data_IF_127145949680
#
_entry.id   IF_127145949680
#
_cell.length_a   1.000
_cell.length_b   1.000
_cell.length_c   1.000
_cell.angle_alpha   90.00
_cell.angle_beta   90.00
_cell.angle_gamma   90.00
#
_symmetry.space_group_name_H-M   'P 1'
#
loop_
_entity.id
_entity.type
_entity.pdbx_description
1 polymer ?
#
# COMPACT_ATOMS: atom_id res chain seq x y z
N UNK A 1 11.30 -10.79 12.01
CA UNK A 1 10.38 -10.28 12.52
C UNK A 1 9.50 -11.69 12.46
N UNK A 2 8.92 -12.12 13.79
CA UNK A 2 7.94 -13.46 13.52
C UNK A 2 6.59 -12.62 14.08
N UNK A 3 5.43 -11.89 13.68
CA UNK A 3 4.61 -11.51 13.73
C UNK A 3 3.25 -12.21 12.86
N UNK A 4 2.45 -12.96 13.27
CA UNK A 4 1.20 -12.53 13.06
C UNK A 4 0.15 -12.77 13.91
N UNK A 5 -1.26 -11.52 13.10
CA UNK A 5 -1.94 -11.54 14.06
C UNK A 5 -3.03 -12.68 14.18
N UNK A 6 -3.53 -12.95 15.24
CA UNK A 6 -4.89 -13.61 15.30
C UNK A 6 -6.44 -13.65 15.28
N UNK A 7 -6.58 -12.67 15.35
CA UNK A 7 -7.15 -12.43 16.04
C UNK A 7 -8.73 -13.04 15.03
N UNK A 8 -8.88 -13.13 13.53
CA UNK A 8 -9.26 -13.13 12.64
C UNK A 8 -9.39 -14.99 12.68
N UNK A 9 -9.32 -15.69 13.84
CA UNK A 9 -9.16 -17.05 13.84
C UNK A 9 -8.24 -17.73 13.21
N UNK A 10 -7.34 -17.03 12.60
CA UNK A 10 -5.84 -17.86 11.78
C UNK A 10 -5.15 -16.80 12.30
N UNK A 11 -3.71 -17.35 12.41
CA UNK A 11 -2.36 -16.48 11.92
C UNK A 11 -2.48 -15.89 10.56
N UNK A 12 -2.06 -14.91 10.33
CA UNK A 12 -1.92 -14.31 9.36
C UNK A 12 -1.74 -12.70 9.42
N UNK A 13 -0.56 -11.84 8.67
CA UNK A 13 0.09 -10.96 8.73
C UNK A 13 0.31 -10.80 7.60
N UNK A 14 0.00 -10.38 5.93
CA UNK A 14 0.66 -9.94 4.91
C UNK A 14 1.09 -8.26 4.62
N UNK A 15 1.91 -8.15 3.83
CA UNK A 15 2.63 -6.58 3.25
C UNK A 15 2.73 -5.83 4.42
N UNK A 16 3.88 -5.80 4.97
CA UNK A 16 3.90 -5.25 5.83
C UNK A 16 4.54 -3.73 6.02
N UNK A 17 4.11 -2.59 6.15
CA UNK A 17 4.89 -1.30 6.25
C UNK A 17 5.14 -0.65 7.75
N UNK A 18 6.16 -0.50 8.32
CA UNK A 18 6.87 -0.15 9.61
C UNK A 18 6.91 1.66 9.50
N UNK A 19 6.76 1.96 10.30
CA UNK A 19 7.34 3.36 10.56
C UNK A 19 7.57 3.40 12.09
N UNK A 20 8.33 4.69 12.97
CA UNK A 20 8.78 5.07 13.70
C UNK A 20 7.95 6.23 13.97
N UNK A 21 7.52 6.31 14.96
CA UNK A 21 6.25 7.71 15.12
C UNK A 21 6.02 7.58 16.59
N UNK A 22 6.29 8.68 17.35
CA UNK A 22 6.17 9.19 18.42
C UNK A 22 6.57 8.29 19.65
N UNK A 23 7.76 7.95 19.31
CA UNK A 23 8.71 6.89 20.26
C UNK A 23 8.17 5.43 20.01
N UNK A 24 8.15 5.04 19.29
CA UNK A 24 8.06 3.21 18.81
C UNK A 24 7.84 3.28 17.47
N UNK A 25 7.57 1.61 16.99
CA UNK A 25 7.68 1.07 15.93
C UNK A 25 6.21 1.44 15.84
N UNK A 26 5.36 1.61 14.73
CA UNK A 26 3.99 1.08 14.01
C UNK A 26 4.03 0.32 12.89
N UNK A 27 3.52 -1.02 12.83
CA UNK A 27 3.20 -1.74 11.90
C UNK A 27 2.11 -1.53 11.26
N UNK A 28 1.69 -1.44 9.82
CA UNK A 28 0.38 -1.82 9.04
C UNK A 28 0.23 -2.52 8.15
N UNK A 29 -0.56 -3.84 8.44
CA UNK A 29 -0.18 -4.84 7.79
C UNK A 29 -1.84 -5.58 7.07
N UNK A 30 -2.04 -6.24 5.91
CA UNK A 30 -2.97 -6.55 5.43
C UNK A 30 -3.60 -7.83 6.42
N UNK A 31 -4.60 -7.67 6.63
CA UNK A 31 -5.52 -8.54 6.99
C UNK A 31 -6.78 -9.35 6.85
N UNK A 32 -6.66 -11.03 6.36
CA UNK A 32 -8.02 -11.15 5.47
C UNK A 32 -8.85 -11.75 6.77
N UNK A 33 -10.52 -11.28 5.03
CA UNK A 33 -12.12 -11.24 6.10
C UNK A 33 -11.83 -12.63 6.79
N UNK A 34 -12.98 -12.73 7.69
CA UNK A 34 -12.88 -13.78 8.68
C UNK A 34 -13.27 -14.86 7.69
N UNK A 35 -12.82 -16.42 8.40
CA UNK A 35 -13.14 -17.58 7.72
C UNK A 35 -14.16 -18.10 7.93
N UNK A 36 -15.73 -17.14 8.66
CA UNK A 36 -16.87 -17.48 8.61
C UNK A 36 -17.54 -16.76 7.92
N UNK A 37 -17.04 -16.12 6.93
CA UNK A 37 -17.72 -15.04 5.87
C UNK A 37 -18.86 -14.08 6.69
N UNK A 38 -18.28 -13.47 7.91
CA UNK A 38 -19.39 -12.82 8.11
C UNK A 38 -19.59 -11.47 7.42
N UNK A 39 -20.81 -10.62 7.75
CA UNK A 39 -21.22 -9.52 6.72
C UNK A 39 -20.48 -8.51 7.21
N UNK A 40 -19.49 -7.83 6.21
CA UNK A 40 -18.76 -6.56 6.59
C UNK A 40 -17.49 -7.13 6.78
N UNK A 41 -16.75 -8.13 6.86
CA UNK A 41 -15.45 -8.46 7.36
C UNK A 41 -14.98 -9.22 5.86
N UNK A 42 -14.92 -7.62 5.03
CA UNK A 42 -13.42 -7.77 4.21
C UNK A 42 -12.25 -7.31 4.15
N UNK A 43 -11.47 -7.54 3.52
CA UNK A 43 -10.03 -7.47 3.85
C UNK A 43 -9.88 -6.25 4.44
N UNK A 44 -8.87 -5.83 5.90
CA UNK A 44 -8.89 -4.66 6.09
C UNK A 44 -7.02 -4.25 6.31
N UNK A 45 -7.03 -3.18 7.12
CA UNK A 45 -5.22 -3.25 7.42
C UNK A 45 -5.23 -3.24 9.07
N UNK A 46 -4.85 -3.93 9.26
CA UNK A 46 -4.39 -4.06 11.09
C UNK A 46 -3.35 -3.20 11.73
N UNK A 47 -3.21 -2.58 12.41
CA UNK A 47 -2.39 -1.85 13.84
C UNK A 47 -1.48 -2.59 14.50
N UNK A 48 -0.47 -2.66 14.86
CA UNK A 48 0.46 -2.81 15.96
C UNK A 48 1.37 -2.48 15.76
N UNK A 49 1.87 -2.28 17.25
CA UNK A 49 2.57 -1.16 18.32
C UNK A 49 3.85 -2.55 18.64
N UNK A 50 5.65 -1.50 18.42
CA UNK A 50 6.16 -1.91 18.96
C UNK A 50 7.75 -1.18 19.18
N UNK A 51 8.36 -1.52 20.31
CA UNK A 51 9.18 -0.69 21.10
C UNK A 51 11.06 -1.27 20.47
N UNK A 52 11.02 -2.47 20.26
CA UNK A 52 11.90 -3.03 19.47
C UNK A 52 11.96 -3.94 18.42
N UNK A 53 10.83 -4.27 17.50
CA UNK A 53 11.12 -4.60 16.08
C UNK A 53 10.61 -5.80 16.81
N UNK A 54 10.22 -6.82 17.66
CA UNK A 54 10.65 -8.10 17.80
C UNK A 54 9.38 -8.43 18.74
N UNK A 55 8.66 -7.97 19.55
CA UNK A 55 7.74 -7.97 19.85
C UNK A 55 6.82 -6.84 19.78
N UNK A 56 5.22 -7.36 19.26
CA UNK A 56 4.57 -6.84 18.54
C UNK A 56 3.07 -6.52 19.37
N UNK A 57 2.38 -5.37 19.77
CA UNK A 57 1.03 -5.63 20.32
C UNK A 57 -0.08 -5.38 19.69
N UNK A 58 -1.06 -5.93 18.55
CA UNK A 58 -1.87 -5.25 18.13
C UNK A 58 -2.76 -4.09 19.01
N UNK A 59 -2.89 -3.43 18.21
CA UNK A 59 -3.61 -2.24 18.73
C UNK A 59 -4.81 -1.73 18.42
N UNK A 60 -5.51 -1.86 17.31
CA UNK A 60 -6.34 -1.54 16.04
C UNK A 60 -6.38 -2.02 14.70
N UNK A 61 -7.43 -1.58 13.92
CA UNK A 61 -7.57 -2.22 12.37
C UNK A 61 -8.30 -1.06 11.98
N UNK A 62 -7.96 -0.75 10.41
CA UNK A 62 -8.65 -0.12 9.41
C UNK A 62 -9.72 -0.53 8.96
N UNK A 63 -10.97 -0.35 9.20
CA UNK A 63 -12.00 -1.22 8.55
C UNK A 63 -12.43 -0.34 6.53
N UNK A 64 -12.78 -1.27 6.24
CA UNK A 64 -13.88 -0.29 4.93
C UNK A 64 -14.93 0.72 5.27
N UNK A 65 -14.86 2.20 5.23
CA UNK A 65 -15.11 3.38 5.60
C UNK A 65 -16.12 3.89 4.69
N UNK A 66 -16.24 3.39 2.95
CA UNK A 66 -16.54 4.10 2.16
C UNK A 66 -16.95 2.90 1.15
N UNK A 67 -17.69 3.89 0.19
CA UNK A 67 -18.43 2.97 -1.21
C UNK A 67 -17.25 2.71 -1.52
N UNK A 68 -16.22 3.13 -2.20
CA UNK A 68 -15.02 2.29 -2.51
C UNK A 68 -14.25 1.36 -1.67
N UNK A 69 -14.37 1.41 -0.94
CA UNK A 69 -13.35 -0.04 0.11
C UNK A 69 -14.44 -0.48 0.17
N UNK A 70 -15.62 -1.15 -0.07
CA UNK A 70 -16.92 -2.22 0.10
C UNK A 70 -16.30 -3.12 0.31
N UNK A 71 -15.62 -3.57 -0.71
CA UNK A 71 -14.66 -5.09 -1.18
C UNK A 71 -13.66 -5.19 -0.16
N UNK A 72 -13.12 -4.45 0.39
CA UNK A 72 -12.32 -4.35 1.11
C UNK A 72 -10.97 -3.37 0.90
N UNK A 73 -10.20 -3.66 1.90
CA UNK A 73 -8.67 -2.43 1.18
C UNK A 73 -7.46 -3.70 1.89
N UNK A 74 -6.55 -3.02 1.40
CA UNK A 74 -5.14 -3.75 1.71
C UNK A 74 -3.87 -3.51 1.68
N UNK A 75 -3.08 -4.10 1.39
CA UNK A 75 -1.65 -3.65 0.66
C UNK A 75 -1.04 -2.00 1.61
N UNK A 76 -1.38 -1.55 2.60
CA UNK A 76 -0.30 -0.81 3.27
C UNK A 76 1.23 -0.45 2.42
N UNK A 77 1.27 1.35 2.10
CA UNK A 77 2.42 1.55 2.67
C UNK A 77 2.35 2.78 3.41
N UNK A 78 3.43 2.96 4.03
CA UNK A 78 3.49 4.10 5.14
C UNK A 78 4.64 5.01 5.24
N UNK A 79 4.00 6.57 5.29
CA UNK A 79 5.44 7.45 5.71
C UNK A 79 5.16 8.43 6.63
N UNK A 80 6.22 8.79 7.14
CA UNK A 80 5.91 9.92 8.17
C UNK A 80 6.62 11.39 7.66
N UNK A 81 5.11 11.90 7.33
CA UNK A 81 5.75 13.43 6.68
C UNK A 81 5.03 14.74 7.66
N UNK A 82 5.71 15.60 8.21
CA UNK A 82 5.29 16.83 8.85
C UNK A 82 4.42 16.57 9.89
N UNK A 83 5.18 15.34 10.87
CA UNK A 83 4.64 15.19 11.79
C UNK A 83 3.42 14.14 12.01
N UNK A 84 3.12 13.51 10.97
CA UNK A 84 1.69 12.88 10.42
C UNK A 84 2.27 11.29 10.03
N UNK A 85 1.26 10.15 10.07
CA UNK A 85 2.08 9.13 9.69
C UNK A 85 0.41 9.28 8.06
N UNK A 86 1.14 9.30 6.77
CA UNK A 86 0.82 9.20 6.06
C UNK A 86 0.77 7.69 4.91
N UNK A 87 -0.55 6.83 5.44
CA UNK A 87 -0.61 5.54 4.52
C UNK A 87 -1.17 5.52 3.27
N UNK A 88 -0.84 5.06 2.21
CA UNK A 88 -1.24 4.75 0.94
C UNK A 88 -1.66 3.27 0.87
N UNK A 89 -2.62 2.94 0.45
CA UNK A 89 -3.42 1.76 0.84
C UNK A 89 -4.03 1.14 -0.61
N UNK A 90 -4.60 0.37 -0.94
CA UNK A 90 -5.60 0.01 -1.98
C UNK A 90 -6.55 -0.78 -1.73
N UNK A 91 -7.77 -0.23 -2.61
CA UNK A 91 -9.11 -1.20 -2.55
C UNK A 91 -8.43 -2.52 -2.90
N UNK A 92 -9.76 -3.22 -2.79
CA UNK A 92 -9.41 -4.71 -2.31
C UNK A 92 -10.74 -5.40 -3.16
N UNK A 93 -10.77 -6.02 -4.04
CA UNK A 93 -11.65 -6.81 -4.43
C UNK A 93 -12.67 -6.62 -5.68
N UNK A 94 -12.29 -5.19 -6.08
CA UNK A 94 -13.11 -4.60 -7.22
C UNK A 94 -12.22 -5.21 -8.65
N UNK A 95 -11.32 -5.76 -8.65
CA UNK A 95 -10.33 -6.26 -9.86
C UNK A 95 -9.72 -5.18 -10.55
N UNK A 96 -10.02 -4.89 -11.74
CA UNK A 96 -9.40 -4.13 -12.55
C UNK A 96 -9.45 -2.28 -12.06
N UNK A 97 -10.50 -2.25 -11.45
CA UNK A 97 -10.99 -1.23 -10.40
C UNK A 97 -10.00 -1.21 -8.99
N UNK A 98 -9.37 -1.76 -8.69
CA UNK A 98 -8.42 -1.58 -7.37
C UNK A 98 -7.39 -0.21 -7.77
N UNK A 99 -7.59 0.49 -6.72
CA UNK A 99 -7.32 1.45 -6.88
C UNK A 99 -6.36 2.13 -5.63
N UNK A 100 -5.39 2.76 -5.49
CA UNK A 100 -4.57 3.28 -4.80
C UNK A 100 -5.35 4.50 -3.92
N UNK A 101 -5.60 4.28 -2.50
CA UNK A 101 -6.16 5.56 -1.51
C UNK A 101 -4.89 6.08 -0.61
N UNK A 102 -5.48 6.89 0.18
CA UNK A 102 -4.68 7.47 0.91
C UNK A 102 -5.59 7.89 2.21
N UNK A 103 -4.65 7.95 3.54
CA UNK A 103 -5.20 9.03 4.87
C UNK A 103 -4.40 9.12 5.56
N UNK A 104 -3.98 10.03 6.15
CA UNK A 104 -3.77 10.38 7.31
C UNK A 104 -4.41 10.42 9.22
N UNK A 105 -3.02 10.00 9.62
CA UNK A 105 -2.82 10.23 11.37
C UNK A 105 -2.07 10.95 11.69
N UNK A 106 -2.86 12.01 13.23
CA UNK A 106 -2.06 12.32 13.94
C UNK A 106 -1.27 11.32 15.35
N UNK A 107 -2.07 10.39 15.34
CA UNK A 107 -1.74 9.36 16.55
C UNK A 107 -2.06 7.84 15.90
N UNK A 108 -1.56 7.35 15.05
CA UNK A 108 -0.96 6.10 14.63
C UNK A 108 -2.08 4.65 14.78
N UNK A 109 -3.36 5.80 15.41
CA UNK A 109 -4.60 4.63 15.05
C UNK A 109 -6.21 5.33 14.14
N UNK A 110 -6.01 6.87 14.46
CA UNK A 110 -7.39 7.26 13.89
C UNK A 110 -6.85 7.51 12.36
N UNK A 111 -7.64 7.45 11.21
CA UNK A 111 -6.92 7.87 10.21
C UNK A 111 -8.37 8.56 9.23
N UNK A 112 -8.12 9.67 8.95
CA UNK A 112 -8.72 10.59 7.99
C UNK A 112 -8.63 10.24 6.47
N UNK A 113 -9.64 9.78 5.88
CA UNK A 113 -9.48 9.00 4.53
C UNK A 113 -9.38 10.52 3.71
N UNK A 114 -8.46 10.90 2.47
CA UNK A 114 -9.07 11.49 1.69
C UNK A 114 -9.95 11.98 1.03
N UNK A 115 -10.35 13.44 0.69
CA UNK A 115 -11.77 13.30 0.43
C UNK A 115 -11.69 13.09 -1.55
N UNK A 116 -10.45 12.60 -2.06
CA UNK A 116 -10.59 12.68 -3.30
C UNK A 116 -10.22 11.73 -3.66
N UNK A 117 -10.13 10.42 -3.01
CA UNK A 117 -10.04 8.85 -2.83
C UNK A 117 -11.32 8.23 -3.65
N UNK A 118 -10.49 7.40 -5.06
CA UNK A 118 -8.81 6.82 -4.87
C UNK A 118 -8.10 7.88 -5.54
N UNK A 119 -7.12 7.94 -4.99
CA UNK A 119 -5.63 9.11 -5.63
C UNK A 119 -4.96 8.86 -6.43
N UNK A 120 -4.85 7.62 -7.13
CA UNK A 120 -4.49 7.16 -8.15
C UNK A 120 -4.54 5.48 -8.81
N UNK A 121 -5.08 5.92 -9.75
CA UNK A 121 -4.54 4.62 -11.22
C UNK A 121 -4.02 4.78 -11.98
N UNK A 122 -3.56 4.17 -12.67
CA UNK A 122 -2.81 4.33 -14.20
C UNK A 122 -3.31 4.20 -15.26
N UNK A 123 -2.98 5.01 -16.32
CA UNK A 123 -3.24 5.23 -17.56
C UNK A 123 -2.14 4.65 -18.44
N UNK A 124 -3.09 4.66 -19.93
CA UNK A 124 -2.05 4.42 -21.18
C UNK A 124 -2.44 2.36 -21.53
N UNK A 125 -1.99 2.47 -22.68
CA UNK A 125 -2.29 1.04 -23.23
C UNK A 125 -1.63 -0.03 -22.99
N UNK A 126 -0.72 -0.11 -21.64
CA UNK A 126 -0.13 -0.64 -21.49
C UNK A 126 -0.51 -1.45 -20.29
N UNK A 127 -1.28 -1.02 -19.63
CA UNK A 127 -1.94 -1.51 -18.01
C UNK A 127 -3.31 -1.47 -18.23
N UNK A 128 -4.48 -2.27 -17.32
CA UNK A 128 -5.65 -2.44 -17.12
C UNK A 128 -6.05 -1.21 -16.41
N UNK A 129 -5.63 -0.46 -16.10
CA UNK A 129 -5.92 0.76 -15.45
C UNK A 129 -6.01 0.18 -13.48
N UNK A 130 -5.72 -0.94 -13.08
CA UNK A 130 -5.68 -1.19 -11.60
C UNK A 130 -4.32 -1.01 -10.98
N UNK A 131 -4.34 -0.27 -9.80
CA UNK A 131 -2.88 -0.12 -9.20
C UNK A 131 -3.14 -1.10 -7.68
N UNK A 132 -2.10 -1.60 -6.98
CA UNK A 132 -2.16 -2.61 -6.16
C UNK A 132 -0.46 -2.21 -5.57
N UNK A 133 -0.37 -2.64 -3.85
CA UNK A 133 0.96 -3.06 -3.47
C UNK A 133 1.59 -1.04 -3.32
N UNK A 134 0.74 -0.51 -3.13
CA UNK A 134 1.52 1.10 -2.98
C UNK A 134 3.10 1.22 -1.97
N UNK A 135 4.48 1.64 -2.45
CA UNK A 135 4.94 1.87 -1.58
C UNK A 135 5.61 3.01 -1.96
N UNK A 136 6.04 3.88 -0.88
CA UNK A 136 6.40 5.80 -1.11
C UNK A 136 7.82 5.67 -0.38
N UNK A 137 8.10 6.23 -1.58
CA UNK A 137 10.07 7.10 -0.71
C UNK A 137 9.86 8.55 -1.06
N UNK A 138 9.95 9.61 -0.44
CA UNK A 138 10.45 10.85 -0.69
C UNK A 138 12.24 10.72 -1.67
N UNK A 139 12.38 11.34 -2.91
CA UNK A 139 13.66 11.57 -3.41
C UNK A 139 13.08 13.10 -4.37
N UNK A 140 14.17 13.66 -4.03
CA UNK A 140 14.42 15.21 -4.49
C UNK A 140 12.95 16.16 -4.11
N UNK A 141 11.86 16.72 -4.54
CA UNK A 141 11.09 17.55 -4.03
C UNK A 141 9.52 16.80 -4.13
N UNK A 142 9.72 15.42 -4.68
CA UNK A 142 8.58 14.66 -4.69
C UNK A 142 8.36 13.76 -3.82
N UNK A 143 7.16 12.85 -3.36
CA UNK A 143 6.94 11.77 -2.67
C UNK A 143 7.02 11.08 -4.58
N UNK A 144 7.05 9.67 -4.16
CA UNK A 144 7.55 8.83 -6.08
C UNK A 144 6.54 7.79 -4.78
N UNK A 145 5.77 7.08 -5.56
CA UNK A 145 4.92 6.14 -5.85
C UNK A 145 5.21 5.02 -6.39
N UNK A 146 5.53 4.25 -6.02
CA UNK A 146 5.92 2.95 -7.01
C UNK A 146 4.69 1.79 -6.57
N UNK A 147 4.02 0.95 -7.72
CA UNK A 147 2.59 0.78 -7.33
C UNK A 147 3.06 -0.84 -8.89
N UNK A 148 1.89 -1.96 -7.78
CA UNK A 148 1.60 -3.19 -8.76
C UNK A 148 0.90 -2.77 -9.74
N UNK A 149 0.80 -3.20 -11.33
CA UNK A 149 -0.81 -3.07 -12.09
C UNK A 149 -0.69 -4.59 -12.99
N UNK A 150 -1.44 -4.79 -13.80
CA UNK A 150 -1.48 -5.75 -14.50
C UNK A 150 -1.66 -5.29 -16.01
N UNK A 151 -1.26 -6.22 -16.78
CA UNK A 151 -1.78 -5.91 -18.62
C UNK A 151 -2.97 -5.72 -18.59
N UNK A 152 -3.38 -5.33 -20.04
CA UNK A 152 -4.49 -5.11 -20.39
C UNK A 152 -5.28 -6.46 -20.50
N UNK A 153 -4.88 -7.15 -20.39
CA UNK A 153 -5.63 -8.79 -20.23
C UNK A 153 -5.31 -9.31 -19.02
N UNK A 154 -5.41 -8.88 -18.07
CA UNK A 154 -5.00 -9.10 -16.72
C UNK A 154 -4.49 -10.19 -16.37
N UNK A 155 -3.38 -10.59 -16.99
CA UNK A 155 -2.45 -11.62 -16.88
C UNK A 155 -1.19 -11.62 -16.15
N UNK A 156 -0.51 -10.66 -16.75
CA UNK A 156 0.88 -10.51 -16.43
C UNK A 156 0.79 -9.37 -15.36
N UNK A 157 1.47 -9.27 -14.25
CA UNK A 157 1.99 -7.90 -13.22
C UNK A 157 2.87 -7.56 -13.26
N UNK A 158 3.01 -6.31 -13.24
CA UNK A 158 4.16 -5.65 -13.56
C UNK A 158 4.21 -4.52 -12.30
N UNK A 159 5.15 -3.46 -12.70
CA UNK A 159 5.09 -2.16 -11.52
C UNK A 159 5.23 -0.96 -12.74
N UNK A 160 5.05 -0.43 -12.14
CA UNK A 160 4.79 1.27 -12.73
C UNK A 160 5.54 2.23 -11.31
N UNK A 161 5.69 3.57 -11.74
CA UNK A 161 5.66 4.67 -10.91
C UNK A 161 5.20 6.32 -11.41
N UNK A 162 4.72 6.80 -10.22
CA UNK A 162 3.84 7.95 -10.05
C UNK A 162 4.93 8.87 -8.82
N UNK A 163 4.56 10.19 -8.94
CA UNK A 163 5.26 11.01 -8.10
C UNK A 163 4.40 12.05 -8.28
N UNK A 164 4.18 12.81 -6.69
CA UNK A 164 3.68 14.28 -6.31
C UNK A 164 4.39 14.90 -5.70
N UNK A 165 4.66 16.70 -5.71
CA UNK A 165 5.17 17.19 -4.92
C UNK A 165 4.94 17.34 -3.45
N UNK A 166 6.04 17.42 -2.61
CA UNK A 166 5.68 17.25 -1.37
C UNK A 166 4.88 18.00 -0.26
N UNK A 167 4.79 19.45 -1.17
CA UNK A 167 3.48 20.60 -0.76
C UNK A 167 1.97 20.30 -1.38
N UNK A 168 1.88 18.76 -1.82
CA UNK A 168 0.42 18.79 -2.71
C UNK A 168 -0.51 18.19 -1.87
N UNK A 169 -0.35 17.70 -0.65
CA UNK A 169 -1.24 17.04 0.03
C UNK A 169 -1.74 15.51 -0.49
N UNK A 170 -0.98 15.35 -1.40
CA UNK A 170 -0.88 14.15 -1.95
C UNK A 170 -2.70 13.60 -2.26
N UNK A 171 -3.68 14.43 -2.94
CA UNK A 171 -4.87 14.67 -2.95
C UNK A 171 -4.73 13.99 -4.40
N UNK A 172 -5.62 13.45 -5.41
CA UNK A 172 -6.18 12.84 -6.89
C UNK A 172 -5.24 13.62 -7.94
N UNK A 173 -5.58 14.81 -7.70
CA UNK A 173 -5.08 15.55 -8.90
C UNK A 173 -2.96 16.09 -8.63
N UNK A 174 -2.52 15.79 -7.32
CA UNK A 174 -0.87 15.96 -7.77
C UNK A 174 -0.58 14.98 -8.15
N UNK A 175 -0.87 14.01 -7.99
CA UNK A 175 0.13 12.76 -9.03
C UNK A 175 0.04 12.87 -10.32
N UNK A 176 0.87 12.51 -11.02
CA UNK A 176 2.12 12.38 -11.96
C UNK A 176 2.00 11.10 -12.36
N UNK A 177 1.61 10.18 -13.70
CA UNK A 177 2.46 8.93 -13.53
C UNK A 177 3.36 9.22 -14.48
N UNK A 178 4.39 8.34 -14.10
CA UNK A 178 6.00 8.74 -14.47
C UNK A 178 6.67 7.74 -16.04
N UNK A 179 5.87 6.82 -15.76
CA UNK A 179 5.96 5.91 -16.80
C UNK A 179 5.18 5.64 -18.07
N UNK A 180 5.41 5.19 -19.33
CA UNK A 180 4.34 4.66 -20.45
C UNK A 180 4.48 3.65 -20.91
N UNK A 181 5.12 2.55 -20.07
CA UNK A 181 5.15 1.54 -20.52
C UNK A 181 5.62 0.91 -18.79
N UNK A 182 6.15 -0.71 -18.54
CA UNK A 182 6.19 -1.18 -17.29
C UNK A 182 7.49 -0.52 -16.86
N UNK A 183 7.84 -0.04 -15.16
CA UNK A 183 9.40 0.09 -15.21
C UNK A 183 10.11 -1.44 -15.01
N UNK A 184 9.15 -1.91 -14.56
CA UNK A 184 9.85 -3.73 -14.19
C UNK A 184 8.82 -4.37 -14.94
N UNK A 185 9.35 -5.79 -15.30
CA UNK A 185 8.12 -6.99 -15.78
C UNK A 185 8.75 -7.89 -15.25
N UNK A 186 7.86 -8.96 -15.65
CA UNK A 186 8.75 -10.23 -15.33
C UNK A 186 9.40 -10.90 -16.60
N UNK A 187 10.49 -10.78 -16.48
CA UNK A 187 11.62 -11.70 -17.67
C UNK A 187 12.82 -13.06 -16.65
N UNK A 188 12.50 -13.12 -15.71
CA UNK A 188 13.59 -14.47 -15.33
C UNK A 188 12.38 -15.74 -14.77
N UNK A 189 12.75 -16.90 -14.81
CA UNK A 189 12.36 -17.79 -14.83
C UNK A 189 11.44 -17.91 -13.95
N UNK A 190 11.56 -17.36 -12.48
CA UNK A 190 11.38 -17.40 -10.84
C UNK A 190 10.14 -16.62 -10.78
N UNK A 191 9.91 -15.27 -11.61
CA UNK A 191 8.89 -14.50 -11.50
C UNK A 191 7.66 -15.05 -11.92
N UNK A 192 7.48 -15.81 -13.08
CA UNK A 192 6.32 -16.61 -14.06
C UNK A 192 5.72 -15.44 -14.59
N UNK A 193 4.79 -15.28 -14.45
CA UNK A 193 3.49 -13.81 -14.43
C UNK A 193 3.43 -12.73 -14.00
N UNK A 194 4.40 -12.73 -12.62
CA UNK A 194 4.07 -11.69 -11.53
C UNK A 194 5.11 -11.45 -10.79
N UNK A 195 5.28 -10.05 -11.00
CA UNK A 195 6.27 -9.13 -10.11
C UNK A 195 5.49 -8.11 -9.24
N UNK A 196 5.25 -8.36 -7.93
CA UNK A 196 4.54 -7.77 -7.05
C UNK A 196 5.48 -6.85 -6.34
N UNK A 197 4.90 -6.33 -5.01
CA UNK A 197 5.11 -5.87 -3.67
C UNK A 197 6.30 -4.96 -3.92
N UNK A 198 6.39 -4.05 -4.48
CA UNK A 198 7.78 -3.25 -4.67
C UNK A 198 7.86 -2.80 -2.82
N UNK A 199 9.21 -2.08 -2.54
CA UNK A 199 9.47 -2.22 -1.29
C UNK A 199 10.96 -1.07 -1.63
N UNK A 200 10.77 -0.01 -0.93
CA UNK A 200 11.81 0.94 -1.78
C UNK A 200 12.62 1.31 -0.36
N UNK A 201 13.89 1.48 -0.27
CA UNK A 201 15.34 1.54 0.84
C UNK A 201 15.96 2.63 -0.36
N UNK A 202 16.38 3.67 0.57
CA UNK A 202 17.51 4.31 -0.28
C UNK A 202 18.81 4.41 0.68
N UNK A 203 19.86 4.51 0.55
CA UNK A 203 21.23 4.15 0.48
C UNK A 203 21.76 5.54 0.06
N UNK A 204 22.75 6.44 0.88
CA UNK A 204 23.23 7.44 0.02
C UNK A 204 22.42 8.19 -1.30
N UNK A 205 23.09 8.43 -2.30
CA UNK A 205 22.08 8.71 -3.42
C UNK A 205 21.81 7.78 -4.32
N UNK A 206 21.47 6.76 -3.73
CA UNK A 206 21.23 5.38 -4.36
C UNK A 206 19.91 4.99 -4.32
N UNK A 207 18.45 4.73 -5.02
CA UNK A 207 17.21 4.06 -4.72
C UNK A 207 17.42 2.50 -4.65
N UNK A 208 17.34 1.55 -4.16
CA UNK A 208 16.91 0.27 -4.45
C UNK A 208 15.45 -0.08 -4.22
N UNK A 209 14.93 -0.96 -5.08
CA UNK A 209 13.67 -1.34 -5.21
C UNK A 209 13.75 -2.81 -5.56
N UNK A 210 13.13 -3.66 -4.26
CA UNK A 210 13.10 -5.17 -4.10
C UNK A 210 11.25 -5.02 -4.19
N UNK A 211 11.82 -6.50 -4.79
CA UNK A 211 10.07 -7.00 -5.51
C UNK A 211 9.89 -8.19 -4.66
N UNK A 212 8.57 -8.96 -4.84
CA UNK A 212 8.26 -10.24 -4.99
C UNK A 212 7.59 -11.04 -6.59
N UNK A 213 8.19 -11.65 -6.40
CA UNK A 213 7.65 -12.65 -7.90
C UNK A 213 7.13 -14.56 -7.45
#
# INVERSE_FOLDING_TARGET
MHFADTSRGRPFSKDPAVVWFQGQYWLYYSKSAYRDGRAGDGWAIGIATSHDLEEWQVVGEIVPAAEYEKNGLCAPGAIVLDGQIHLFYQTYGNGRHDAICHATSGDGLTFGRDPSNPIFSPTGAWNCGRAIDADVIVFGSDLWLYFATRDPEMKIQMLGVASAPLDSGFGRAAWTQRCTAPILKPELAWEMECIEAPALARHGDRLYLFYGG
#
